data_IF_858351166337
#
_entry.id   IF_858351166337
#
_cell.length_a   1.000
_cell.length_b   1.000
_cell.length_c   1.000
_cell.angle_alpha   90.00
_cell.angle_beta   90.00
_cell.angle_gamma   90.00
#
_symmetry.space_group_name_H-M   'P 1'
#
loop_
_entity.id
_entity.type
_entity.pdbx_description
1 polymer ?
#
# COMPACT_ATOMS: atom_id res chain seq x y z
N UNK A 1 1.19 17.16 -20.23
CA UNK A 1 0.25 17.83 -19.97
C UNK A 1 0.81 19.50 -18.98
N UNK A 2 -0.64 20.45 -19.03
CA UNK A 2 0.27 21.40 -18.84
C UNK A 2 -1.29 21.98 -18.22
N UNK A 3 -1.68 22.21 -17.52
CA UNK A 3 -2.50 22.79 -16.38
C UNK A 3 -2.64 23.55 -14.74
N UNK A 4 -3.10 24.26 -14.07
CA UNK A 4 -3.49 25.05 -12.94
C UNK A 4 -3.39 24.04 -12.17
N UNK A 5 -2.61 23.89 -10.68
CA UNK A 5 -2.88 22.85 -9.96
C UNK A 5 -2.89 23.74 -8.46
N UNK A 6 -3.33 22.66 -7.57
CA UNK A 6 -3.04 23.32 -6.16
C UNK A 6 -1.93 22.29 -5.72
N UNK A 7 -1.09 23.05 -4.99
CA UNK A 7 0.37 22.32 -4.44
C UNK A 7 0.39 22.23 -2.70
N UNK A 8 1.00 21.27 -2.04
CA UNK A 8 0.94 20.91 -0.74
C UNK A 8 2.03 19.87 -0.54
N UNK A 9 2.67 20.47 0.43
CA UNK A 9 3.54 19.21 1.17
C UNK A 9 2.41 17.99 1.85
N UNK A 10 3.13 16.89 1.61
CA UNK A 10 2.34 16.00 1.34
C UNK A 10 3.41 14.96 2.52
N UNK A 11 2.30 14.00 3.44
CA UNK A 11 3.19 13.35 4.76
C UNK A 11 2.89 13.37 5.76
N UNK A 12 3.17 12.30 6.59
CA UNK A 12 3.96 12.28 8.07
C UNK A 12 4.83 12.05 8.12
N UNK A 13 5.54 11.96 9.35
CA UNK A 13 6.92 11.77 9.96
C UNK A 13 8.19 11.31 9.36
N UNK A 14 7.72 10.54 8.33
CA UNK A 14 9.28 10.34 7.42
C UNK A 14 9.32 11.05 6.40
N UNK A 15 8.07 11.78 5.72
CA UNK A 15 8.12 12.90 4.58
C UNK A 15 7.94 13.53 4.53
N UNK A 16 7.87 14.51 5.99
CA UNK A 16 7.90 16.02 6.14
C UNK A 16 8.98 16.29 7.34
N UNK A 17 10.10 15.40 7.41
CA UNK A 17 11.26 15.86 8.40
C UNK A 17 12.44 15.54 7.61
N UNK A 18 12.34 15.25 6.42
CA UNK A 18 13.49 15.13 5.31
C UNK A 18 13.30 15.97 4.65
N UNK A 19 14.36 16.75 3.83
CA UNK A 19 14.21 17.45 2.79
C UNK A 19 14.80 16.90 1.38
N UNK A 20 14.43 16.98 0.46
CA UNK A 20 13.15 17.93 -0.42
C UNK A 20 12.00 16.80 0.43
N UNK A 21 11.00 17.90 0.81
CA UNK A 21 9.52 17.04 1.09
C UNK A 21 8.69 16.75 0.21
N UNK A 22 8.33 15.73 0.43
CA UNK A 22 6.94 15.03 -0.35
C UNK A 22 6.19 15.53 -0.92
N UNK A 23 5.55 16.26 -2.32
CA UNK A 23 4.49 17.03 -2.74
C UNK A 23 3.81 16.48 -2.74
N UNK A 24 2.55 16.71 -2.77
CA UNK A 24 1.22 16.54 -3.19
C UNK A 24 0.54 17.47 -4.62
N UNK A 25 -0.10 17.37 -5.81
CA UNK A 25 -0.50 18.30 -6.37
C UNK A 25 -2.07 17.48 -6.22
N UNK A 26 -3.34 18.46 -6.68
CA UNK A 26 -4.14 18.43 -6.68
C UNK A 26 -5.03 19.26 -8.10
N UNK A 27 -5.22 18.52 -8.64
CA UNK A 27 -6.47 18.71 -10.02
C UNK A 27 -8.13 19.31 -9.29
N UNK A 28 -8.60 20.14 -9.99
CA UNK A 28 -10.23 20.68 -9.57
C UNK A 28 -10.73 22.01 -10.46
N UNK A 29 -11.38 22.20 -10.01
CA UNK A 29 -12.76 23.15 -10.86
C UNK A 29 -12.01 24.54 -10.41
N UNK A 30 -11.42 24.47 -8.82
CA UNK A 30 -10.78 25.43 -8.69
C UNK A 30 -9.54 26.33 -8.60
N UNK A 31 -8.89 25.20 -9.19
CA UNK A 31 -7.48 25.07 -9.76
C UNK A 31 -7.73 25.67 -11.18
N UNK A 32 -8.10 25.53 -12.06
CA UNK A 32 -8.57 24.91 -13.18
C UNK A 32 -9.41 24.57 -13.72
N UNK A 33 -10.50 25.48 -14.27
CA UNK A 33 -11.53 25.00 -14.80
C UNK A 33 -11.66 24.46 -16.13
N UNK A 34 -11.04 24.30 -17.00
CA UNK A 34 -11.03 23.43 -17.86
C UNK A 34 -10.21 22.26 -17.68
N UNK A 35 -9.62 21.75 -16.60
CA UNK A 35 -8.93 20.65 -16.36
C UNK A 35 -9.14 19.94 -14.97
N UNK A 36 -10.30 19.46 -14.66
CA UNK A 36 -10.82 19.29 -13.06
C UNK A 36 -10.06 17.40 -12.99
N UNK A 37 -9.28 16.87 -13.86
CA UNK A 37 -8.36 16.21 -13.17
C UNK A 37 -6.99 15.98 -14.21
N UNK A 38 -6.56 15.21 -13.75
CA UNK A 38 -5.03 14.51 -14.48
C UNK A 38 -5.22 13.33 -15.40
N UNK A 39 -5.53 13.60 -16.89
CA UNK A 39 -6.00 12.57 -17.60
C UNK A 39 -4.23 11.78 -18.57
N UNK A 40 -3.89 11.67 -17.83
CA UNK A 40 -2.83 11.00 -18.40
C UNK A 40 -2.47 9.46 -18.14
N UNK A 41 -1.47 8.67 -18.77
CA UNK A 41 -1.38 7.28 -18.40
C UNK A 41 0.18 7.50 -17.73
N UNK A 42 -0.04 8.04 -16.43
CA UNK A 42 1.20 7.93 -15.04
C UNK A 42 1.69 6.46 -15.25
N UNK A 43 0.72 5.44 -15.24
CA UNK A 43 1.11 4.05 -14.74
C UNK A 43 1.29 3.25 -15.57
N UNK A 44 1.30 3.13 -16.47
CA UNK A 44 1.03 2.33 -17.67
C UNK A 44 2.09 0.95 -17.63
N UNK A 45 2.31 0.73 -16.30
CA UNK A 45 3.80 -0.46 -15.97
C UNK A 45 2.54 -1.65 -15.33
N UNK A 46 1.24 -0.99 -15.04
CA UNK A 46 0.11 -1.45 -13.69
C UNK A 46 -1.09 -2.04 -14.94
N UNK A 47 -1.55 -3.12 -14.31
CA UNK A 47 -2.51 -3.71 -15.11
C UNK A 47 -1.94 -4.77 -16.49
N UNK A 48 -0.72 -5.09 -16.52
CA UNK A 48 -0.29 -5.60 -18.04
C UNK A 48 -0.53 -6.58 -17.83
N UNK A 49 -1.11 -7.29 -16.55
CA UNK A 49 -1.22 -9.07 -16.29
C UNK A 49 -2.29 -9.52 -16.01
N UNK A 50 -3.38 -8.27 -16.39
CA UNK A 50 -4.72 -9.12 -16.16
C UNK A 50 -5.27 -8.63 -14.53
N UNK A 51 -5.27 -7.64 -14.45
CA UNK A 51 -5.30 -7.54 -12.67
C UNK A 51 -6.77 -7.53 -12.68
N UNK A 52 -7.61 -7.16 -11.36
CA UNK A 52 -9.27 -7.06 -11.13
C UNK A 52 -9.80 -5.78 -11.47
N UNK A 53 -8.71 -4.78 -11.24
CA UNK A 53 -8.89 -3.08 -11.74
C UNK A 53 -8.39 -2.87 -12.84
N UNK A 54 -8.95 -2.39 -13.52
CA UNK A 54 -8.79 -1.42 -15.11
C UNK A 54 -7.93 -0.55 -14.30
N UNK A 55 -6.51 -0.22 -15.62
CA UNK A 55 -6.17 0.74 -15.54
C UNK A 55 -6.41 2.04 -15.76
N UNK A 56 -5.58 3.12 -14.33
CA UNK A 56 -6.43 4.35 -14.52
C UNK A 56 -5.71 5.27 -15.10
N UNK A 57 -6.00 6.60 -16.04
CA UNK A 57 -5.85 7.50 -16.31
C UNK A 57 -6.27 9.03 -16.37
N UNK A 58 -6.95 8.68 -14.63
CA UNK A 58 -7.79 9.81 -15.08
C UNK A 58 -7.55 10.09 -13.18
N UNK A 59 -7.05 11.37 -12.46
CA UNK A 59 -6.38 11.38 -11.05
C UNK A 59 -7.08 12.79 -10.74
N UNK A 60 -7.65 12.87 -9.87
CA UNK A 60 -7.75 14.12 -9.15
C UNK A 60 -6.75 14.74 -8.29
N UNK A 61 -5.78 14.05 -7.94
CA UNK A 61 -4.26 13.86 -6.98
C UNK A 61 -3.68 12.88 -7.34
N UNK A 62 -2.49 13.41 -6.93
CA UNK A 62 -1.32 12.83 -7.19
C UNK A 62 -0.19 13.04 -5.99
N UNK A 63 0.93 12.11 -5.86
CA UNK A 63 1.97 12.64 -4.51
C UNK A 63 3.70 12.52 -5.21
N UNK A 64 3.97 13.13 -5.05
CA UNK A 64 5.23 13.29 -5.12
C UNK A 64 6.17 12.58 -4.39
N UNK A 65 5.99 11.35 -3.61
CA UNK A 65 6.92 10.72 -2.58
C UNK A 65 8.31 11.18 -2.30
N UNK A 66 8.80 11.38 -1.51
CA UNK A 66 10.71 11.78 -1.47
C UNK A 66 11.38 10.16 -0.95
N UNK A 67 10.27 9.14 -1.04
CA UNK A 67 11.15 7.62 -0.57
C UNK A 67 10.63 7.44 1.50
N UNK A 68 10.14 8.26 1.31
CA UNK A 68 9.54 8.08 3.30
C UNK A 68 10.91 7.68 4.29
N UNK A 69 10.74 6.51 4.55
CA UNK A 69 11.46 5.61 4.54
C UNK A 69 12.84 5.89 4.28
N UNK A 70 12.85 5.05 3.57
CA UNK A 70 14.07 4.75 2.12
C UNK A 70 14.53 5.97 2.01
N UNK A 71 14.61 6.59 2.52
CA UNK A 71 14.90 8.65 1.60
C UNK A 71 16.47 8.39 1.80
N UNK A 72 16.84 7.82 3.09
CA UNK A 72 18.09 8.20 3.50
C UNK A 72 18.70 7.14 2.94
N UNK A 73 18.85 6.28 1.89
CA UNK A 73 19.44 5.17 1.66
C UNK A 73 20.85 5.53 1.54
N UNK A 74 21.50 6.70 1.54
CA UNK A 74 22.83 7.09 1.19
C UNK A 74 23.80 7.83 2.45
N UNK A 75 22.34 8.73 3.55
CA UNK A 75 23.48 9.41 4.64
C UNK A 75 23.06 8.83 5.98
N UNK A 76 24.28 8.71 6.54
CA UNK A 76 24.03 8.35 8.14
C UNK A 76 23.33 7.62 8.79
N UNK A 77 22.10 7.19 8.55
CA UNK A 77 21.95 5.62 8.55
C UNK A 77 22.04 4.42 8.36
N UNK A 78 23.43 3.76 8.99
CA UNK A 78 23.59 2.70 8.40
C UNK A 78 22.96 1.76 8.51
N UNK A 79 22.03 1.65 9.35
CA UNK A 79 21.14 0.40 9.90
C UNK A 79 20.08 0.11 8.52
N UNK A 80 19.38 0.79 7.90
CA UNK A 80 18.76 0.86 7.27
C UNK A 80 18.78 0.62 6.00
N UNK A 81 18.48 0.18 5.30
CA UNK A 81 18.72 -0.46 4.04
C UNK A 81 17.53 0.30 2.64
N UNK A 82 17.39 1.76 2.69
CA UNK A 82 16.39 2.28 1.71
C UNK A 82 17.65 1.99 0.01
N UNK A 83 16.35 1.45 -1.00
CA UNK A 83 17.23 1.32 -1.85
C UNK A 83 15.90 2.47 -2.88
N UNK A 84 14.90 3.03 -2.83
CA UNK A 84 13.89 3.73 -2.93
C UNK A 84 12.99 2.91 -4.23
N UNK A 85 12.83 1.60 -3.91
CA UNK A 85 12.21 0.64 -4.80
C UNK A 85 11.21 0.03 -4.04
N UNK A 86 11.41 -0.47 -2.70
CA UNK A 86 10.20 -1.12 -1.74
C UNK A 86 8.89 -0.69 -2.09
N UNK A 87 8.61 0.14 -2.41
CA UNK A 87 7.08 0.80 -2.78
C UNK A 87 6.50 0.31 -4.30
N UNK A 88 7.68 0.89 -5.17
CA UNK A 88 7.22 0.23 -6.03
C UNK A 88 7.41 -1.48 -6.60
N UNK A 89 8.23 -2.04 -6.28
CA UNK A 89 8.18 -3.35 -6.72
C UNK A 89 7.19 -3.68 -5.81
N UNK A 90 6.82 -3.50 -4.27
CA UNK A 90 5.73 -3.72 -3.92
C UNK A 90 4.10 -3.83 -4.29
N UNK A 91 3.73 -2.40 -4.56
CA UNK A 91 2.74 -2.20 -5.87
C UNK A 91 2.55 -3.20 -6.94
N UNK A 92 3.74 -3.19 -7.92
CA UNK A 92 4.03 -4.04 -8.91
C UNK A 92 3.70 -5.52 -8.43
N UNK A 93 3.72 -5.96 -7.36
CA UNK A 93 3.54 -7.41 -6.96
C UNK A 93 2.13 -7.16 -6.75
N UNK A 94 1.91 -6.48 -6.07
CA UNK A 94 0.38 -6.36 -5.45
C UNK A 94 -0.87 -6.26 -6.22
N UNK A 95 -0.45 -5.13 -7.35
CA UNK A 95 -1.37 -5.26 -8.77
C UNK A 95 -1.28 -6.66 -9.35
N UNK A 96 0.03 -7.27 -9.37
CA UNK A 96 0.11 -8.74 -10.40
C UNK A 96 -0.97 -9.39 -9.62
N UNK A 97 -1.04 -9.21 -7.86
CA UNK A 97 -1.83 -10.32 -7.92
C UNK A 97 -3.10 -9.69 -7.41
N UNK A 98 -3.55 -9.12 -8.38
CA UNK A 98 -4.68 -8.33 -8.21
C UNK A 98 -5.81 -7.69 -7.13
N UNK A 99 -4.59 -6.73 -6.44
CA UNK A 99 -5.28 -6.49 -5.38
C UNK A 99 -5.34 -4.49 -5.08
N UNK A 100 -6.46 -4.31 -4.39
CA UNK A 100 -6.15 -2.80 -4.48
C UNK A 100 -4.96 -1.97 -3.97
N UNK A 101 -3.61 -1.47 -5.12
CA UNK A 101 -2.99 -0.79 -4.57
C UNK A 101 -2.76 0.58 -5.48
N UNK A 102 -2.03 1.65 -5.28
CA UNK A 102 -1.73 2.77 -5.59
C UNK A 102 -0.44 2.60 -6.13
N UNK A 103 -0.26 2.78 -7.61
CA UNK A 103 0.82 2.79 -8.49
C UNK A 103 1.49 3.37 -7.96
N UNK A 104 2.79 3.54 -8.34
CA UNK A 104 3.91 4.44 -8.09
C UNK A 104 4.82 4.11 -8.95
N UNK A 105 5.83 5.13 -9.52
CA UNK A 105 7.16 5.23 -10.45
C UNK A 105 7.79 6.24 -10.33
N UNK A 106 9.02 5.66 -10.45
CA UNK A 106 9.77 7.12 -10.43
C UNK A 106 10.17 8.25 -11.34
N UNK A 107 10.31 9.47 -10.81
CA UNK A 107 10.73 10.66 -11.18
C UNK A 107 11.11 11.54 -10.86
N UNK A 108 11.54 12.87 -11.90
CA UNK A 108 12.22 13.72 -11.33
C UNK A 108 11.39 15.26 -11.38
N UNK A 109 11.34 15.72 -10.32
CA UNK A 109 10.12 16.96 -9.53
C UNK A 109 11.50 18.14 -9.64
N UNK A 110 10.86 19.05 -10.41
CA UNK A 110 11.41 20.21 -11.07
C UNK A 110 10.10 21.67 -10.46
N UNK A 111 11.02 22.53 -9.22
CA UNK A 111 10.45 23.82 -8.88
C UNK A 111 10.98 24.84 -9.69
N UNK A 112 9.81 25.51 -10.45
CA UNK A 112 11.00 27.18 -10.93
C UNK A 112 11.91 26.52 -11.72
N UNK A 113 12.17 25.89 -12.43
CA UNK A 113 12.70 25.24 -13.26
C UNK A 113 14.64 24.69 -13.11
N UNK A 114 14.36 24.40 -11.42
CA UNK A 114 15.53 23.83 -10.91
C UNK A 114 15.27 22.42 -10.04
N UNK A 115 15.64 21.29 -10.12
CA UNK A 115 15.72 20.32 -9.90
C UNK A 115 15.58 20.44 -8.68
N UNK A 116 13.85 19.98 -7.92
CA UNK A 116 13.89 19.47 -6.44
C UNK A 116 14.21 18.38 -6.03
N UNK A 117 14.10 17.62 -6.70
CA UNK A 117 13.61 15.84 -5.86
C UNK A 117 13.94 15.12 -6.90
N UNK A 118 14.26 13.85 -6.63
CA UNK A 118 13.89 12.64 -7.57
C UNK A 118 13.06 11.94 -6.21
N UNK A 119 11.66 11.29 -6.73
CA UNK A 119 10.71 11.09 -6.14
C UNK A 119 9.97 9.70 -6.85
N UNK A 120 9.47 8.84 -6.30
CA UNK A 120 7.81 8.51 -6.46
C UNK A 120 6.91 9.22 -6.56
N UNK A 121 6.63 8.94 -7.74
CA UNK A 121 4.94 9.41 -8.29
C UNK A 121 4.15 8.55 -7.97
N UNK A 122 2.97 8.39 -7.33
CA UNK A 122 2.05 7.74 -6.68
C UNK A 122 0.85 8.52 -7.03
N UNK A 123 -0.40 7.86 -6.75
CA UNK A 123 -1.67 7.91 -7.29
C UNK A 123 -2.02 7.76 -5.75
N UNK A 124 -3.31 8.19 -4.89
CA UNK A 124 -3.56 7.91 -3.85
C UNK A 124 -5.52 7.13 -3.91
N UNK A 125 -5.06 6.55 -2.47
CA UNK A 125 -6.59 5.88 -2.00
C UNK A 125 -7.83 7.17 -2.30
N UNK A 126 -8.48 7.49 -2.81
CA UNK A 126 -9.30 8.21 -2.36
C UNK A 126 -10.76 8.41 -3.42
N UNK A 127 -11.88 9.19 -3.00
CA UNK A 127 -13.16 8.86 -3.75
C UNK A 127 -13.19 8.41 -5.19
N UNK A 128 -12.50 9.60 -5.62
CA UNK A 128 -11.97 9.53 -7.61
C UNK A 128 -11.46 8.39 -7.73
N UNK A 129 -10.06 8.23 -7.16
CA UNK A 129 -9.32 6.95 -7.95
C UNK A 129 -9.97 5.80 -7.41
N UNK A 130 -10.76 5.22 -6.20
CA UNK A 130 -11.30 3.97 -6.26
C UNK A 130 -12.30 3.97 -7.32
N UNK A 131 -12.77 5.15 -7.04
CA UNK A 131 -14.39 4.82 -7.63
C UNK A 131 -13.97 4.28 -9.53
N UNK A 132 -12.84 5.23 -10.15
CA UNK A 132 -12.21 5.48 -11.46
C UNK A 132 -11.90 3.41 -11.52
N UNK A 133 -11.03 3.20 -10.67
CA UNK A 133 -10.47 1.37 -10.68
C UNK A 133 -11.85 0.72 -10.72
N UNK A 134 -12.68 0.97 -9.41
CA UNK A 134 -13.88 -0.05 -9.31
C UNK A 134 -14.81 -0.16 -10.20
N UNK A 135 -15.31 1.57 -11.08
CA UNK A 135 -16.53 1.20 -11.70
C UNK A 135 -17.59 1.77 -11.01
N UNK A 136 -17.44 2.10 -10.03
CA UNK A 136 -18.59 2.17 -8.91
C UNK A 136 -18.25 3.78 -8.42
N UNK A 137 -19.80 4.50 -8.34
CA UNK A 137 -19.73 5.95 -8.04
C UNK A 137 -19.58 6.38 -6.79
N UNK A 138 -18.36 7.29 -6.70
CA UNK A 138 -18.51 7.77 -5.76
C UNK A 138 -18.65 8.07 -4.48
N UNK A 139 -20.11 8.79 -4.69
CA UNK A 139 -20.92 9.03 -3.84
C UNK A 139 -21.15 7.99 -2.69
N UNK A 140 -21.05 7.40 -3.11
CA UNK A 140 -21.20 6.03 -2.10
C UNK A 140 -20.10 4.81 -1.73
N UNK A 141 -18.43 5.19 -2.27
CA UNK A 141 -17.76 4.86 -1.41
C UNK A 141 -17.49 5.23 0.26
N UNK A 142 -16.89 4.57 0.83
CA UNK A 142 -16.70 5.00 2.21
C UNK A 142 -15.20 4.55 2.26
N UNK A 143 -14.60 5.77 2.47
CA UNK A 143 -12.56 4.98 2.74
C UNK A 143 -12.09 5.67 4.24
N UNK A 144 -10.91 4.61 4.76
CA UNK A 144 -11.12 4.97 6.00
C UNK A 144 -9.50 4.62 6.02
N UNK A 145 -8.26 5.60 6.77
CA UNK A 145 -6.85 5.53 6.50
C UNK A 145 -6.27 5.66 7.68
N UNK A 146 -5.99 4.95 8.42
CA UNK A 146 -4.97 5.39 9.76
C UNK A 146 -4.53 4.26 10.34
N UNK A 147 -4.69 4.03 12.03
CA UNK A 147 -4.14 2.61 12.53
C UNK A 147 -5.57 1.81 12.54
N UNK A 148 -5.51 0.40 12.52
CA UNK A 148 -6.74 -0.24 12.45
C UNK A 148 -7.85 -0.35 13.50
N UNK A 149 -7.40 0.38 14.25
CA UNK A 149 -8.37 0.48 15.18
C UNK A 149 -9.37 1.70 15.12
N UNK A 150 -8.53 2.87 14.50
CA UNK A 150 -9.57 4.01 13.85
C UNK A 150 -10.13 3.67 12.58
N UNK A 151 -10.17 2.86 11.88
CA UNK A 151 -10.48 2.14 10.75
C UNK A 151 -11.54 1.65 10.91
N UNK A 152 -11.70 0.55 11.86
CA UNK A 152 -12.15 -0.52 12.34
C UNK A 152 -13.80 0.12 13.52
N UNK A 153 -13.21 1.31 14.03
CA UNK A 153 -14.25 2.16 14.85
C UNK A 153 -15.17 3.03 13.84
N UNK A 154 -14.34 3.59 12.93
CA UNK A 154 -15.09 4.25 11.70
C UNK A 154 -15.98 3.55 10.92
N UNK A 155 -15.54 2.14 10.54
CA UNK A 155 -16.08 1.20 9.68
C UNK A 155 -17.67 0.66 10.54
N UNK A 156 -17.66 0.54 11.99
CA UNK A 156 -18.67 0.32 12.47
C UNK A 156 -18.83 -1.24 13.38
N UNK A 157 -17.54 -1.44 12.73
CA UNK A 157 -17.53 -3.41 13.92
C UNK A 157 -16.02 -3.14 15.06
N UNK A 158 -15.91 -1.82 15.81
CA UNK A 158 -15.17 -1.54 17.08
C UNK A 158 -16.00 -2.81 18.05
N UNK A 159 -17.01 -2.58 18.45
CA UNK A 159 -17.69 -3.35 19.60
C UNK A 159 -17.01 -5.19 19.12
N UNK A 160 -16.92 -5.71 17.81
CA UNK A 160 -16.83 -6.71 17.96
C UNK A 160 -15.02 -7.05 17.97
N UNK A 161 -14.33 -6.04 18.35
CA UNK A 161 -12.89 -5.71 18.59
C UNK A 161 -12.63 -5.39 19.70
N UNK A 162 -12.99 -3.93 20.13
CA UNK A 162 -11.66 -3.55 21.04
C UNK A 162 -12.76 -3.25 22.65
N UNK A 163 -13.02 -4.18 23.11
CA UNK A 163 -13.51 -3.98 24.16
C UNK A 163 -12.78 -5.16 25.10
N UNK A 164 -11.77 -5.35 24.55
CA UNK A 164 -11.26 -6.86 25.33
C UNK A 164 -9.65 -6.80 25.85
N UNK A 165 -9.08 -7.14 26.78
CA UNK A 165 -7.84 -7.08 26.73
C UNK A 165 -6.58 -8.29 25.63
N UNK A 166 -7.37 -9.00 25.48
CA UNK A 166 -6.78 -10.11 24.58
C UNK A 166 -7.07 -10.53 23.93
N UNK A 167 -6.81 -11.67 23.07
CA UNK A 167 -7.42 -12.62 21.73
C UNK A 167 -7.98 -13.62 22.51
N UNK A 168 -7.90 -13.72 23.46
CA UNK A 168 -8.38 -15.31 24.44
C UNK A 168 -10.04 -14.34 24.44
N UNK A 169 -10.01 -13.28 24.79
CA UNK A 169 -11.53 -12.68 25.52
C UNK A 169 -12.45 -12.03 24.50
N UNK A 170 -11.55 -12.08 23.12
CA UNK A 170 -12.48 -11.36 22.11
C UNK A 170 -13.72 -12.15 21.49
N UNK A 171 -14.62 -10.73 21.41
CA UNK A 171 -16.08 -11.47 20.85
C UNK A 171 -15.99 -12.40 19.18
N UNK A 172 -15.65 -11.93 18.52
CA UNK A 172 -14.52 -12.77 17.76
C UNK A 172 -15.02 -14.32 17.50
N UNK A 173 -14.51 -14.98 18.86
CA UNK A 173 -14.57 -15.93 19.20
C UNK A 173 -15.97 -16.82 19.08
N UNK A 174 -16.93 -16.06 19.12
CA UNK A 174 -18.71 -16.26 19.25
C UNK A 174 -19.11 -16.45 18.19
N UNK A 175 -19.46 -17.62 17.41
CA UNK A 175 -19.95 -17.67 16.14
C UNK A 175 -20.90 -16.98 15.96
N UNK A 176 -21.86 -16.08 16.82
CA UNK A 176 -23.11 -15.06 16.29
C UNK A 176 -21.88 -14.08 16.37
N UNK A 177 -21.09 -13.60 16.70
CA UNK A 177 -20.04 -12.14 15.83
C UNK A 177 -18.87 -12.81 14.78
N UNK A 178 -18.73 -13.67 14.61
CA UNK A 178 -18.28 -14.40 13.14
C UNK A 178 -19.24 -13.58 12.08
N UNK A 179 -20.33 -13.96 12.44
CA UNK A 179 -21.65 -13.69 11.07
C UNK A 179 -21.80 -12.52 10.55
N UNK A 180 -21.67 -11.80 11.80
CA UNK A 180 -21.63 -10.13 12.03
C UNK A 180 -20.54 -9.53 11.58
N UNK A 181 -19.09 -10.26 11.86
CA UNK A 181 -17.63 -9.81 11.36
C UNK A 181 -17.93 -10.00 9.67
N UNK A 182 -18.49 -10.97 9.07
CA UNK A 182 -18.93 -11.24 7.32
C UNK A 182 -19.70 -10.65 6.85
N UNK A 183 -20.95 -10.38 7.68
CA UNK A 183 -21.60 -9.49 6.76
C UNK A 183 -20.94 -8.07 6.54
N UNK A 184 -20.29 -7.24 7.66
CA UNK A 184 -19.38 -6.18 7.45
C UNK A 184 -18.13 -5.94 6.67
N UNK A 185 -17.37 -7.23 6.56
CA UNK A 185 -15.97 -7.32 5.94
C UNK A 185 -15.82 -8.74 4.90
N UNK A 186 -14.95 -8.31 4.14
CA UNK A 186 -15.08 -9.67 3.11
C UNK A 186 -13.56 -9.93 3.66
N UNK A 187 -14.02 -11.42 4.69
CA UNK A 187 -13.07 -12.65 5.26
C UNK A 187 -12.11 -12.32 4.58
N UNK A 188 -12.41 -13.06 2.65
CA UNK A 188 -11.22 -13.69 2.13
C UNK A 188 -10.15 -12.33 1.05
N UNK A 189 -11.03 -11.56 1.47
CA UNK A 189 -10.02 -10.21 1.11
C UNK A 189 -8.96 -9.51 1.93
N UNK A 190 -9.79 -9.75 3.64
CA UNK A 190 -8.75 -9.41 4.76
C UNK A 190 -7.43 -11.05 4.78
N UNK A 191 -8.00 -12.15 4.39
CA UNK A 191 -6.95 -12.93 4.52
C UNK A 191 -6.00 -12.55 3.51
N UNK A 192 -6.14 -12.42 2.07
CA UNK A 192 -5.49 -12.00 1.06
C UNK A 192 -4.31 -10.65 0.97
N UNK A 193 -5.20 -9.68 1.65
CA UNK A 193 -4.37 -8.63 2.22
C UNK A 193 -3.60 -8.90 3.59
N UNK A 194 -3.61 -9.75 4.38
CA UNK A 194 -2.90 -10.01 5.21
C UNK A 194 -1.81 -10.83 4.93
N UNK A 195 -1.89 -12.05 3.90
CA UNK A 195 -0.84 -13.25 3.22
C UNK A 195 0.12 -11.74 2.67
N UNK A 196 -0.53 -11.11 1.67
CA UNK A 196 0.71 -10.52 1.05
C UNK A 196 1.61 -9.68 2.00
N UNK A 197 1.15 -9.12 3.17
CA UNK A 197 1.76 -8.10 4.04
C UNK A 197 2.52 -8.96 4.82
N UNK A 198 2.79 -10.08 5.02
CA UNK A 198 3.44 -11.21 5.52
C UNK A 198 4.20 -11.76 4.49
N UNK A 199 4.37 -11.83 3.32
CA UNK A 199 5.13 -12.20 2.64
C UNK A 199 6.02 -11.24 1.86
N UNK A 200 5.54 -10.08 1.76
CA UNK A 200 6.56 -8.77 2.02
C UNK A 200 6.96 -8.43 2.77
N UNK A 201 6.70 -8.89 4.13
CA UNK A 201 7.61 -8.53 5.50
C UNK A 201 7.12 -7.29 5.78
N UNK A 202 6.43 -6.69 5.76
CA UNK A 202 5.53 -5.41 5.97
C UNK A 202 6.06 -4.76 7.32
N UNK A 203 7.24 -4.26 7.65
CA UNK A 203 6.94 -4.14 9.79
C UNK A 203 6.36 -3.05 10.15
N UNK A 204 5.60 -2.29 9.37
CA UNK A 204 5.04 -0.91 9.76
C UNK A 204 3.35 -1.43 10.05
N UNK A 205 3.46 -2.53 9.94
CA UNK A 205 1.53 -3.28 9.61
C UNK A 205 1.99 -4.43 10.93
N UNK A 206 0.22 -4.34 11.17
CA UNK A 206 -1.24 -3.79 11.02
C UNK A 206 -1.10 -2.75 12.25
N UNK A 207 -0.29 -2.12 12.91
CA UNK A 207 -0.51 -1.29 13.70
C UNK A 207 -0.97 0.53 13.15
N UNK A 208 -0.83 0.21 12.07
CA UNK A 208 -0.47 1.48 11.04
C UNK A 208 -0.86 1.32 9.78
N UNK A 209 -0.65 2.37 8.93
CA UNK A 209 -0.92 2.24 7.54
C UNK A 209 -1.92 0.92 7.12
N UNK A 210 -2.74 0.96 7.71
CA UNK A 210 -4.23 0.19 7.61
C UNK A 210 -5.14 1.16 6.70
N UNK A 211 -5.94 0.52 5.78
CA UNK A 211 -6.61 1.36 4.61
C UNK A 211 -7.67 0.33 4.32
N UNK A 212 -9.33 1.05 4.83
CA UNK A 212 -10.13 -0.50 3.93
C UNK A 212 -11.49 1.02 3.29
N UNK A 213 -12.33 0.42 2.53
CA UNK A 213 -13.27 0.47 1.47
C UNK A 213 -14.13 0.14 1.66
N UNK A 214 -15.09 0.33 1.54
CA UNK A 214 -16.55 -0.52 0.91
C UNK A 214 -17.51 0.56 0.00
N UNK A 215 -18.52 -0.01 -1.02
CA UNK A 215 -19.41 0.47 -1.35
C UNK A 215 -20.89 0.81 -0.42
N UNK A 216 -21.67 1.41 -0.73
CA UNK A 216 -22.89 1.17 0.94
C UNK A 216 -23.97 1.29 0.29
N UNK A 217 -23.86 1.39 -1.14
CA UNK A 217 -25.12 0.83 -2.00
C UNK A 217 -25.08 -0.78 -2.46
N UNK A 218 -25.23 -1.15 -1.87
CA UNK A 218 -25.90 -2.73 -2.37
C UNK A 218 -26.48 -2.82 -3.51
N UNK A 219 -26.09 -3.78 -4.62
CA UNK A 219 -26.54 -3.78 -6.16
C UNK A 219 -25.94 -5.21 -5.85
N UNK A 220 -26.72 -6.11 -6.88
CA UNK A 220 -26.48 -7.62 -7.25
C UNK A 220 -25.55 -7.25 -8.74
N UNK A 221 -25.50 -6.07 -9.09
CA UNK A 221 -24.84 -5.83 -10.77
C UNK A 221 -23.52 -5.90 -10.79
N UNK A 222 -22.76 -5.19 -9.76
CA UNK A 222 -21.46 -4.83 -9.87
C UNK A 222 -20.59 -5.39 -8.63
N UNK A 223 -19.04 -6.06 -9.31
CA UNK A 223 -18.42 -6.39 -8.53
C UNK A 223 -17.87 -5.65 -7.14
N UNK A 224 -17.55 -6.25 -5.90
CA UNK A 224 -17.55 -5.25 -4.92
C UNK A 224 -19.07 -4.16 -4.12
N UNK A 225 -19.99 -4.57 -4.84
CA UNK A 225 -21.10 -4.10 -4.38
C UNK A 225 -22.00 -4.64 -3.36
N UNK A 226 -21.59 -5.27 -2.34
CA UNK A 226 -22.10 -6.04 -1.29
C UNK A 226 -22.02 -5.80 -0.20
N UNK A 227 -21.57 -4.58 0.11
CA UNK A 227 -21.64 -3.65 1.47
C UNK A 227 -20.32 -3.87 2.34
N UNK A 228 -19.61 -4.71 1.97
CA UNK A 228 -18.09 -5.17 2.86
C UNK A 228 -17.34 -4.16 2.30
N UNK A 229 -16.52 -4.22 3.84
CA UNK A 229 -15.08 -3.73 3.79
C UNK A 229 -14.16 -4.51 2.91
N UNK A 230 -13.09 -3.65 2.37
CA UNK A 230 -12.28 -4.34 1.65
C UNK A 230 -10.81 -3.39 1.81
N UNK A 231 -9.62 -4.10 1.54
CA UNK A 231 -8.72 -3.43 2.12
C UNK A 231 -7.61 -3.03 0.65
N UNK A 232 -6.99 -1.94 0.97
CA UNK A 232 -5.98 -1.17 0.39
C UNK A 232 -4.81 -2.05 0.29
N UNK A 233 -3.68 -2.23 0.10
CA UNK A 233 -2.07 -2.56 0.09
C UNK A 233 -1.58 -0.76 0.27
N UNK A 234 -0.89 -0.61 1.25
CA UNK A 234 -0.19 0.25 1.43
C UNK A 234 0.66 0.52 2.61
N UNK A 235 1.52 1.54 1.94
CA UNK A 235 2.58 1.95 2.76
C UNK A 235 4.17 0.63 3.05
N UNK A 236 4.23 0.66 1.85
CA UNK A 236 5.09 -0.70 1.54
C UNK A 236 6.80 -0.13 1.48
N UNK A 237 6.79 1.13 2.25
CA UNK A 237 8.41 1.25 2.21
C UNK A 237 9.19 0.70 3.29
N UNK A 238 8.25 -0.30 4.39
CA UNK A 238 9.29 -0.98 5.44
C UNK A 238 9.31 -1.97 5.14
N UNK A 239 8.81 -2.86 3.90
CA UNK A 239 8.94 -3.93 3.09
C UNK A 239 10.46 -4.55 3.41
N UNK A 240 10.41 -6.38 2.79
CA UNK A 240 11.69 -7.06 2.96
C UNK A 240 13.14 -6.43 3.95
N UNK A 241 12.86 -6.38 5.20
CA UNK A 241 14.11 -6.39 5.93
C UNK A 241 14.60 -5.29 5.72
N UNK A 242 13.56 -4.40 5.78
CA UNK A 242 14.23 -2.33 5.72
C UNK A 242 15.16 -2.53 6.58
N UNK A 243 14.57 -3.16 8.05
CA UNK A 243 15.42 -2.26 9.04
C UNK A 243 16.47 -3.37 9.49
N UNK A 244 15.79 -4.66 9.62
CA UNK A 244 16.78 -5.92 10.68
C UNK A 244 16.18 -7.37 9.89
N UNK A 245 17.82 -8.12 10.22
CA UNK A 245 17.74 -9.26 9.58
C UNK A 245 17.37 -10.30 11.03
N UNK A 246 16.21 -9.75 11.18
CA UNK A 246 15.74 -10.86 12.20
C UNK A 246 14.22 -11.65 11.91
N UNK A 247 14.17 -12.76 12.48
CA UNK A 247 13.32 -13.50 11.85
C UNK A 247 11.98 -13.17 12.28
N UNK A 248 11.58 -12.18 11.13
CA UNK A 248 10.28 -11.57 11.10
C UNK A 248 8.78 -11.95 11.34
N UNK A 249 9.66 -13.37 10.94
CA UNK A 249 7.92 -14.58 10.41
C UNK A 249 7.48 -14.72 11.72
N UNK A 250 8.55 -15.27 12.71
CA UNK A 250 8.13 -15.41 14.19
C UNK A 250 6.99 -14.12 15.10
N UNK A 251 8.04 -12.97 14.78
CA UNK A 251 7.99 -11.68 15.44
C UNK A 251 6.63 -11.68 14.81
N UNK A 252 5.93 -11.41 13.57
CA UNK A 252 4.96 -10.48 12.71
C UNK A 252 3.84 -11.68 13.30
N UNK A 253 4.17 -12.77 13.52
CA UNK A 253 2.61 -14.31 13.52
C UNK A 253 2.93 -13.72 15.14
N UNK A 254 3.57 -13.46 15.77
CA UNK A 254 3.42 -13.26 17.20
C UNK A 254 2.98 -11.76 17.55
N UNK A 255 3.29 -11.67 16.88
CA UNK A 255 2.35 -9.78 17.04
C UNK A 255 0.91 -9.43 16.53
N UNK A 256 0.65 -9.76 15.53
CA UNK A 256 -0.81 -10.64 15.23
C UNK A 256 -1.58 -11.49 16.54
N UNK A 257 -1.17 -12.17 16.78
CA UNK A 257 -1.28 -12.94 17.50
C UNK A 257 -1.70 -12.03 19.27
N UNK A 258 -0.80 -11.60 19.63
CA UNK A 258 -0.56 -10.61 21.13
C UNK A 258 -1.12 -9.34 20.64
N UNK A 259 -1.48 -8.83 19.73
CA UNK A 259 -1.93 -7.09 19.57
C UNK A 259 -3.38 -7.10 19.46
N UNK A 260 -4.04 -8.48 19.59
CA UNK A 260 -5.28 -7.90 19.37
C UNK A 260 -6.42 -7.67 18.42
N UNK A 261 -5.28 -7.75 17.10
CA UNK A 261 -6.46 -7.29 16.15
C UNK A 261 -7.58 -8.58 15.42
N UNK A 262 -8.22 -8.20 14.77
CA UNK A 262 -9.74 -8.88 13.95
C UNK A 262 -8.73 -10.41 13.66
N UNK A 263 -7.72 -10.12 12.56
CA UNK A 263 -6.81 -11.31 12.09
C UNK A 263 -6.68 -12.23 13.21
N UNK A 264 -5.89 -11.45 14.39
CA UNK A 264 -5.14 -12.49 15.87
C UNK A 264 -6.34 -13.10 16.12
N UNK A 265 -7.91 -12.60 16.27
CA UNK A 265 -8.77 -13.16 16.99
C UNK A 265 -9.37 -14.69 15.96
N UNK A 266 -9.53 -13.95 14.35
CA UNK A 266 -9.73 -15.09 13.34
C UNK A 266 -9.28 -16.26 13.54
N UNK A 267 -7.94 -15.86 13.34
CA UNK A 267 -6.81 -17.33 13.22
C UNK A 267 -7.25 -18.31 14.49
N UNK A 268 -7.49 -17.95 15.76
CA UNK A 268 -7.44 -19.33 16.86
C UNK A 268 -8.52 -19.56 16.57
N UNK A 269 -9.59 -19.68 15.57
CA UNK A 269 -10.25 -20.08 14.91
C UNK A 269 -10.02 -21.45 14.02
N UNK A 270 -9.93 -22.84 14.17
CA UNK A 270 -9.40 -23.43 13.29
C UNK A 270 -9.66 -23.07 11.70
N UNK A 271 -10.97 -22.93 11.24
CA UNK A 271 -11.66 -22.96 10.10
C UNK A 271 -11.00 -21.75 9.50
N UNK A 272 -11.19 -20.44 9.91
CA UNK A 272 -10.54 -19.45 9.68
C UNK A 272 -8.66 -19.25 9.32
N UNK A 273 -8.18 -20.10 10.23
CA UNK A 273 -7.19 -20.28 10.49
C UNK A 273 -6.22 -21.03 9.28
N UNK A 274 -7.40 -21.89 8.80
CA UNK A 274 -7.06 -22.96 7.94
C UNK A 274 -7.40 -22.30 6.86
N UNK A 275 -8.50 -21.37 6.41
CA UNK A 275 -8.86 -20.71 5.07
C UNK A 275 -7.74 -19.87 4.83
N UNK A 276 -6.85 -18.80 5.88
CA UNK A 276 -5.58 -18.32 5.64
C UNK A 276 -4.46 -18.99 5.18
N UNK A 277 -4.05 -19.90 5.99
CA UNK A 277 -3.00 -21.01 5.53
C UNK A 277 -3.12 -20.83 4.09
N UNK A 278 -4.36 -21.47 3.19
CA UNK A 278 -4.65 -21.71 2.21
C UNK A 278 -4.67 -20.43 1.38
N UNK A 279 -4.88 -19.36 1.39
CA UNK A 279 -4.84 -18.55 0.97
C UNK A 279 -3.15 -17.97 0.78
N UNK A 280 -2.63 -18.08 2.19
CA UNK A 280 -1.14 -18.09 2.20
C UNK A 280 -0.07 -18.76 1.06
N UNK A 281 -0.86 -19.83 1.37
CA UNK A 281 -0.06 -21.36 0.14
C UNK A 281 -0.05 -20.90 -0.58
N UNK A 282 -1.75 -20.43 -1.61
CA UNK A 282 -1.86 -19.95 -2.89
C UNK A 282 -1.07 -19.19 -3.52
N UNK A 283 -0.78 -18.05 -2.49
CA UNK A 283 -0.26 -16.79 -2.80
C UNK A 283 1.32 -17.32 -3.15
N UNK A 284 1.79 -17.80 -2.30
CA UNK A 284 3.17 -18.45 -2.36
C UNK A 284 3.55 -19.34 -3.83
N UNK A 285 2.17 -20.31 -4.24
CA UNK A 285 2.92 -21.36 -5.27
C UNK A 285 2.23 -20.49 -6.70
N UNK A 286 1.73 -19.11 -6.62
CA UNK A 286 1.22 -18.45 -7.28
C UNK A 286 2.40 -18.16 -8.54
N UNK A 287 3.59 -17.93 -8.52
CA UNK A 287 4.63 -18.16 -8.89
C UNK A 287 5.22 -16.37 -8.75
N UNK A 288 4.35 -15.34 -8.00
CA UNK A 288 4.13 -14.27 -7.64
C UNK A 288 5.59 -13.95 -6.90
N UNK A 289 6.24 -14.86 -6.25
CA UNK A 289 7.40 -14.73 -5.26
C UNK A 289 8.57 -15.50 -5.99
N UNK A 290 8.16 -16.26 -6.68
CA UNK A 290 9.72 -16.95 -7.57
C UNK A 290 10.65 -15.89 -7.88
N UNK A 291 12.12 -16.37 -7.08
CA UNK A 291 13.58 -15.76 -7.56
C UNK A 291 13.62 -15.15 -8.31
N UNK A 292 13.11 -15.93 -9.50
CA UNK A 292 13.35 -15.29 -10.89
C UNK A 292 12.61 -13.83 -11.31
N UNK A 293 11.09 -14.46 -10.28
CA UNK A 293 10.18 -12.53 -10.83
C UNK A 293 10.39 -11.74 -9.97
N UNK A 294 10.98 -12.08 -8.73
CA UNK A 294 11.36 -11.09 -8.10
C UNK A 294 12.56 -10.37 -8.62
N UNK A 295 13.28 -11.18 -8.69
CA UNK A 295 14.99 -10.51 -9.64
C UNK A 295 14.39 -9.71 -10.85
N UNK A 296 13.36 -10.07 -11.89
CA UNK A 296 13.22 -9.38 -12.84
C UNK A 296 12.60 -8.07 -12.83
N UNK A 297 10.76 -8.03 -11.43
CA UNK A 297 10.74 -6.86 -10.92
C UNK A 297 11.40 -5.74 -10.37
N UNK A 298 12.50 -6.80 -9.07
CA UNK A 298 13.52 -5.71 -8.54
C UNK A 298 14.78 -4.53 -9.95
N UNK A 299 14.76 -5.85 -10.87
CA UNK A 299 15.80 -5.24 -11.90
C UNK A 299 14.84 -4.08 -12.84
N UNK A 300 13.62 -4.17 -12.69
CA UNK A 300 12.94 -3.21 -13.68
C UNK A 300 12.69 -2.23 -13.22
N UNK A 301 12.21 -1.93 -12.11
CA UNK A 301 12.30 -0.86 -11.10
C UNK A 301 13.24 -0.62 -10.53
N UNK A 302 15.03 -1.10 -10.56
CA UNK A 302 16.16 -0.50 -10.47
C UNK A 302 16.61 0.26 -12.12
N UNK A 303 16.09 -0.28 -13.02
CA UNK A 303 16.56 0.40 -14.27
C UNK A 303 15.60 1.80 -14.45
N UNK A 304 14.54 1.34 -13.90
CA UNK A 304 13.98 2.91 -13.91
C UNK A 304 14.32 4.11 -13.52
N UNK A 305 14.68 4.07 -12.02
CA UNK A 305 15.24 4.46 -11.30
C UNK A 305 16.88 5.39 -11.36
N UNK A 306 17.18 4.22 -12.04
CA UNK A 306 18.50 4.54 -12.38
C UNK A 306 18.98 5.86 -12.99
N UNK A 307 18.30 5.29 -14.16
CA UNK A 307 17.78 6.69 -15.44
C UNK A 307 17.72 7.98 -14.31
N UNK A 308 17.29 8.40 -13.92
CA UNK A 308 17.07 9.79 -12.71
C UNK A 308 18.09 9.62 -11.78
N UNK A 309 18.45 8.28 -10.81
CA UNK A 309 19.48 8.40 -9.56
C UNK A 309 20.45 9.55 -10.13
N UNK A 310 21.16 9.39 -10.95
CA UNK A 310 22.54 10.40 -11.33
C UNK A 310 22.55 11.61 -11.11
N UNK A 311 21.26 12.17 -11.14
CA UNK A 311 21.43 13.85 -11.02
C UNK A 311 20.71 14.37 -10.26
N UNK A 312 20.65 13.12 -8.96
CA UNK A 312 20.49 13.55 -7.68
C UNK A 312 21.43 13.09 -6.76
N UNK A 313 22.05 11.73 -7.08
CA UNK A 313 22.64 11.35 -5.66
C UNK A 313 24.37 11.05 -6.35
N UNK A 314 25.07 11.64 -5.09
CA UNK A 314 26.40 11.35 -5.61
C UNK A 314 26.80 9.96 -5.78
N UNK A 315 27.59 9.81 -6.43
CA UNK A 315 28.37 8.52 -7.04
C UNK A 315 28.40 7.60 -5.73
N UNK A 316 28.88 8.23 -4.60
CA UNK A 316 28.63 7.28 -3.43
C UNK A 316 27.71 6.66 -3.06
N UNK A 317 26.63 7.41 -2.79
CA UNK A 317 25.39 7.57 -2.25
C UNK A 317 24.38 6.28 -3.16
N UNK A 318 25.00 6.33 -4.29
CA UNK A 318 24.27 5.41 -5.41
C UNK A 318 24.91 4.04 -5.50
N UNK A 319 26.00 3.98 -5.05
CA UNK A 319 26.64 2.65 -4.81
C UNK A 319 26.82 2.29 -3.90
N UNK A 320 25.84 2.95 -2.02
CA UNK A 320 25.43 2.21 -1.52
C UNK A 320 23.78 1.81 -1.85
N UNK A 321 23.26 2.86 -2.04
CA UNK A 321 21.49 2.25 -2.76
C UNK A 321 22.10 0.84 -3.04
N UNK A 322 22.62 0.38 -4.80
CA UNK A 322 23.13 -0.30 -5.57
C UNK A 322 22.87 -1.34 -4.35
N UNK A 323 24.13 -1.57 -3.42
CA UNK A 323 24.25 -2.12 -2.36
C UNK A 323 23.52 -2.79 -1.73
N UNK A 324 22.50 -2.19 -1.67
CA UNK A 324 21.18 -2.00 -0.69
C UNK A 324 20.33 -2.90 -1.38
N UNK A 325 20.08 -2.80 -2.97
CA UNK A 325 19.57 -3.58 -4.01
C UNK A 325 19.59 -4.70 -4.07
N UNK A 326 21.20 -5.02 -3.71
CA UNK A 326 21.13 -6.14 -4.07
C UNK A 326 20.85 -7.30 -2.44
N UNK A 327 20.99 -6.87 -1.79
CA UNK A 327 20.64 -7.33 -0.40
C UNK A 327 18.89 -7.30 -0.44
N UNK A 328 18.34 -6.57 -1.20
CA UNK A 328 16.95 -7.03 -1.54
C UNK A 328 16.97 -7.94 -2.14
N UNK A 329 17.27 -8.48 -2.90
CA UNK A 329 17.36 -9.73 -3.42
C UNK A 329 17.61 -11.06 -2.79
N UNK A 330 18.31 -11.10 -1.97
CA UNK A 330 18.76 -11.98 -1.24
C UNK A 330 17.44 -12.47 -0.22
#
# INVERSE_FOLDING_TARGET
ISQNIGLCVDGDHGSMRNYPYSLKILAGKEYDPLHETFSYDFFHYYNTRGTQFPHIQDFNNLVFRNGGNEYNAGAANTEQRGTMLRWNVGSRLADEAGYMVAGARPVMVFLNGELYSVAQLQDTYNKHNTSVKTLIGKDFLEIYKDTERACTKQGGYEDLYYSYPDVESSPILEESNQEKLEELVSVDDMFSYYAFQVLVNNTDFPKKNYAIWRYTKETSEKLYSDGKYRFFINDLDCTWDFRYDDDLWTAYFKNIKEDGTVMGSLIQIQEYKTSFLNTLCDLMNSGLFDPEHLDEVINTANSDFQIIASYFYTPKDEAKRQQNVTLLKE
#
